data_IF_475386988995
#
_entry.id   IF_475386988995
#
_cell.length_a   1.000
_cell.length_b   1.000
_cell.length_c   1.000
_cell.angle_alpha   90.00
_cell.angle_beta   90.00
_cell.angle_gamma   90.00
#
_symmetry.space_group_name_H-M   'P 1'
#
loop_
_entity.id
_entity.type
_entity.pdbx_description
1 polymer ?
#
# COMPACT_ATOMS: atom_id res chain seq x y z
N UNK A 1 -13.74 -9.84 2.90
CA UNK A 1 -12.43 -9.75 1.88
C UNK A 1 -11.78 -10.91 1.40
N UNK A 2 -11.38 -10.90 0.33
CA UNK A 2 -10.41 -12.05 0.14
C UNK A 2 -9.33 -12.08 0.35
N UNK A 3 -8.50 -13.30 0.21
CA UNK A 3 -7.06 -12.93 0.72
C UNK A 3 -6.28 -12.42 -0.72
N UNK A 4 -6.72 -12.06 -2.13
CA UNK A 4 -5.87 -10.97 -2.63
C UNK A 4 -6.33 -9.88 -2.96
N UNK A 5 -7.82 -9.28 -2.19
CA UNK A 5 -8.18 -8.18 -1.52
C UNK A 5 -7.32 -7.57 -0.53
N UNK A 6 -7.06 -8.24 0.62
CA UNK A 6 -6.28 -8.12 1.55
C UNK A 6 -4.59 -7.92 1.32
N UNK A 7 -4.12 -8.54 0.18
CA UNK A 7 -2.90 -8.30 0.16
C UNK A 7 -2.59 -7.07 -1.32
N UNK A 8 -3.91 -6.69 -1.90
CA UNK A 8 -3.62 -5.97 -2.49
C UNK A 8 -3.56 -4.11 -2.10
N UNK A 9 -4.51 -4.50 -0.50
CA UNK A 9 -4.85 -3.40 0.31
C UNK A 9 -2.91 -2.73 0.97
N UNK A 10 -2.68 -4.22 1.90
CA UNK A 10 -1.35 -3.84 1.94
C UNK A 10 -0.83 -3.22 1.33
N UNK A 11 -0.29 -3.54 -0.34
CA UNK A 11 0.48 -3.07 -0.87
C UNK A 11 0.72 -1.64 -1.03
N UNK A 12 -0.88 -1.28 -1.69
CA UNK A 12 -1.08 0.12 -1.61
C UNK A 12 -0.71 0.99 -0.34
N UNK A 13 -0.95 0.59 0.88
CA UNK A 13 -0.86 1.23 2.07
C UNK A 13 0.98 1.13 2.06
N UNK A 14 1.78 0.18 1.69
CA UNK A 14 2.95 0.03 1.74
C UNK A 14 3.79 1.33 0.84
N UNK A 15 3.00 1.70 -0.65
CA UNK A 15 3.47 2.09 -1.41
C UNK A 15 2.71 3.80 -1.05
N UNK A 16 2.00 4.28 -0.35
CA UNK A 16 1.80 5.19 0.35
C UNK A 16 2.41 6.01 1.17
N UNK A 17 2.88 4.98 1.83
CA UNK A 17 3.90 5.36 3.12
C UNK A 17 5.52 5.68 2.51
N UNK A 18 6.09 4.83 1.21
CA UNK A 18 7.04 5.08 0.50
C UNK A 18 6.79 6.67 0.35
N UNK A 19 5.89 6.83 -0.40
CA UNK A 19 5.65 7.95 -0.59
C UNK A 19 5.69 9.43 0.01
N UNK A 20 5.10 9.04 1.50
CA UNK A 20 5.21 9.91 2.45
C UNK A 20 6.42 10.38 2.38
N UNK A 21 7.30 9.52 2.54
CA UNK A 21 8.92 9.95 2.94
C UNK A 21 9.35 11.10 2.16
N UNK A 22 10.21 11.68 3.16
CA UNK A 22 11.13 12.40 2.51
C UNK A 22 12.06 11.83 1.53
N UNK A 23 12.31 12.72 0.20
CA UNK A 23 13.27 11.99 -0.51
C UNK A 23 14.29 12.53 -0.46
N UNK A 24 15.35 11.69 0.38
CA UNK A 24 16.41 12.57 0.64
C UNK A 24 17.13 12.78 -0.72
N UNK A 25 17.35 14.16 -0.59
CA UNK A 25 17.61 14.91 -2.04
C UNK A 25 18.63 14.33 -2.71
N UNK A 26 18.37 13.88 -3.97
CA UNK A 26 19.62 13.32 -5.48
C UNK A 26 19.46 14.54 -6.15
N UNK A 27 20.77 15.31 -6.04
CA UNK A 27 20.73 16.50 -6.78
C UNK A 27 20.87 16.29 -8.57
N UNK A 28 20.21 16.43 -9.45
CA UNK A 28 20.36 16.66 -10.92
C UNK A 28 20.39 15.46 -11.54
N UNK A 29 19.39 15.57 -12.55
CA UNK A 29 19.56 15.53 -13.84
C UNK A 29 17.96 15.54 -14.48
N UNK A 30 17.80 16.74 -15.21
CA UNK A 30 17.05 17.08 -16.22
C UNK A 30 15.96 16.62 -16.30
N UNK A 31 14.58 17.90 -16.60
CA UNK A 31 13.15 17.68 -16.14
C UNK A 31 12.74 17.09 -18.00
N UNK A 32 12.47 16.22 -17.69
CA UNK A 32 11.13 15.24 -18.38
C UNK A 32 9.89 15.30 -17.95
N UNK A 33 8.93 15.99 -17.41
CA UNK A 33 7.88 15.65 -16.25
C UNK A 33 7.63 14.09 -15.61
N UNK A 34 8.27 13.69 -14.46
CA UNK A 34 8.68 12.92 -14.39
C UNK A 34 7.21 12.15 -13.30
N UNK A 35 6.74 11.65 -14.31
CA UNK A 35 5.78 10.28 -13.13
C UNK A 35 6.74 10.15 -12.24
N UNK A 36 5.89 10.62 -10.88
CA UNK A 36 6.40 11.02 -9.33
C UNK A 36 7.20 9.46 -9.50
N UNK A 37 8.30 9.49 -8.98
CA UNK A 37 9.47 8.23 -8.52
C UNK A 37 8.97 7.46 -7.87
N UNK A 38 8.30 6.27 -8.57
CA UNK A 38 7.63 5.38 -7.50
C UNK A 38 8.72 4.78 -7.33
N UNK A 39 9.11 4.80 -5.68
CA UNK A 39 9.97 3.92 -5.23
C UNK A 39 10.14 2.70 -5.62
N UNK A 40 11.31 1.95 -6.25
CA UNK A 40 11.06 0.52 -7.14
C UNK A 40 11.07 -0.25 -5.85
N UNK A 41 10.65 -1.17 -5.62
CA UNK A 41 10.25 -2.01 -4.14
C UNK A 41 10.11 -3.09 -4.82
N UNK A 42 10.49 -4.37 -4.20
CA UNK A 42 10.07 -6.18 -4.27
C UNK A 42 9.11 -6.66 -3.46
N UNK A 43 8.33 -7.15 -4.31
CA UNK A 43 7.21 -8.46 -2.73
C UNK A 43 8.35 -10.12 -3.12
N UNK A 44 8.00 -10.43 -1.91
CA UNK A 44 8.71 -11.84 -1.61
C UNK A 44 7.92 -12.69 -0.13
N UNK A 45 7.65 -13.62 -0.51
CA UNK A 45 6.94 -14.88 0.39
C UNK A 45 7.37 -14.13 2.16
N UNK A 46 6.72 -14.32 2.87
CA UNK A 46 7.34 -14.25 3.77
C UNK A 46 6.90 -15.41 4.68
N UNK A 47 8.07 -16.47 5.29
CA UNK A 47 8.00 -17.68 5.87
C UNK A 47 8.96 -17.72 7.03
N UNK A 48 8.28 -17.99 8.49
CA UNK A 48 8.60 -18.32 9.44
C UNK A 48 8.68 -19.65 10.13
N UNK A 49 9.48 -20.18 10.19
CA UNK A 49 9.34 -21.48 10.93
C UNK A 49 9.04 -22.82 10.65
N UNK A 50 9.19 -22.13 8.97
CA UNK A 50 8.21 -23.26 8.06
C UNK A 50 6.96 -23.05 7.89
N UNK A 51 5.99 -21.94 8.48
CA UNK A 51 5.04 -21.29 7.69
C UNK A 51 4.78 -20.32 7.21
N UNK A 52 3.88 -20.37 6.15
CA UNK A 52 3.53 -19.09 5.65
C UNK A 52 3.10 -18.34 6.33
N UNK A 53 3.37 -17.09 6.38
CA UNK A 53 2.79 -15.51 7.24
C UNK A 53 2.36 -14.66 6.33
N UNK A 54 2.95 -14.33 5.05
CA UNK A 54 2.39 -14.12 4.75
C UNK A 54 3.19 -12.79 3.46
N UNK A 55 3.48 -12.02 3.20
CA UNK A 55 4.23 -11.10 2.12
C UNK A 55 5.09 -9.97 3.26
N UNK A 56 6.26 -9.89 2.45
CA UNK A 56 7.43 -9.10 2.96
C UNK A 56 7.20 -8.10 1.26
N UNK A 57 7.46 -6.94 2.00
CA UNK A 57 7.97 -5.67 0.99
C UNK A 57 9.32 -5.13 1.04
N UNK A 58 9.76 -4.65 0.13
CA UNK A 58 11.68 -4.38 0.77
C UNK A 58 12.26 -3.25 -0.36
N UNK A 59 12.62 -2.44 -0.31
CA UNK A 59 13.39 -1.11 -1.24
C UNK A 59 14.43 -1.49 -0.34
N UNK A 60 15.70 -0.70 -1.46
CA UNK A 60 17.33 -0.75 -0.12
C UNK A 60 17.00 -0.43 1.11
N UNK A 61 16.61 1.07 1.48
CA UNK A 61 16.57 0.95 2.88
C UNK A 61 15.03 1.22 3.74
N UNK A 62 14.29 0.27 3.34
CA UNK A 62 13.10 0.19 4.40
C UNK A 62 12.57 -1.60 3.99
N UNK A 63 12.24 -2.36 4.89
CA UNK A 63 11.42 -2.99 4.43
C UNK A 63 10.34 -3.49 5.10
N UNK A 64 8.64 -3.59 4.74
CA UNK A 64 7.75 -3.74 5.16
C UNK A 64 7.53 -5.73 5.48
N UNK A 65 6.77 -6.14 6.46
CA UNK A 65 5.78 -7.48 6.74
C UNK A 65 4.53 -7.52 6.65
N UNK A 66 3.97 -8.20 6.09
CA UNK A 66 1.73 -7.88 5.59
C UNK A 66 2.31 -9.42 6.65
N UNK A 67 1.87 -9.74 7.40
CA UNK A 67 0.54 -10.79 8.22
C UNK A 67 -0.46 -10.72 7.56
N UNK A 68 -0.60 -12.04 6.89
CA UNK A 68 -1.86 -12.72 6.47
C UNK A 68 -3.00 -12.93 7.71
N UNK A 69 -2.75 -13.53 8.60
CA UNK A 69 -3.12 -14.03 9.80
C UNK A 69 -4.04 -12.63 10.46
N UNK A 70 -3.21 -11.86 11.06
CA UNK A 70 -3.61 -10.83 11.75
C UNK A 70 -4.15 -9.62 10.55
N UNK A 71 -3.79 -10.00 9.28
CA UNK A 71 -4.35 -8.74 8.57
C UNK A 71 -3.32 -7.28 9.04
N UNK A 72 -2.39 -7.27 9.45
CA UNK A 72 -1.69 -6.21 10.21
C UNK A 72 -0.44 -5.97 9.02
N UNK A 73 0.00 -4.48 9.26
CA UNK A 73 0.82 -4.41 7.71
C UNK A 73 2.88 -3.62 9.02
N UNK A 74 3.74 -3.99 8.89
CA UNK A 74 4.88 -3.84 10.05
C UNK A 74 5.80 -2.99 9.11
N UNK A 75 5.93 -1.70 9.28
CA UNK A 75 7.42 -1.13 8.13
C UNK A 75 8.44 -1.13 9.58
N UNK A 76 9.74 -1.67 8.88
CA UNK A 76 11.05 -1.31 9.10
C UNK A 76 11.93 -0.62 8.17
N UNK A 77 12.54 0.47 9.42
CA UNK A 77 13.55 0.69 8.68
C UNK A 77 15.01 -0.08 8.22
N UNK A 78 15.93 0.66 7.84
CA UNK A 78 17.27 0.29 7.09
C UNK A 78 17.93 -0.66 8.96
N UNK A 79 17.52 -0.29 9.77
CA UNK A 79 18.40 -0.74 11.21
C UNK A 79 17.52 -2.15 11.33
N UNK A 80 16.07 -2.23 10.67
CA UNK A 80 15.71 -3.20 11.02
C UNK A 80 14.23 -2.79 12.01
N UNK A 81 14.25 -1.82 12.59
CA UNK A 81 13.75 -1.66 14.08
C UNK A 81 11.93 -1.46 13.26
N UNK A 82 11.19 -1.23 13.58
CA UNK A 82 9.98 -1.13 13.55
C UNK A 82 9.37 -0.02 13.67
N UNK A 83 9.15 1.07 12.60
CA UNK A 83 8.99 2.37 12.32
C UNK A 83 7.54 2.82 12.44
N UNK A 84 6.44 1.72 11.86
CA UNK A 84 4.95 2.10 11.59
C UNK A 84 4.39 0.87 11.68
N UNK A 85 2.97 0.64 12.36
CA UNK A 85 2.37 -0.73 12.21
C UNK A 85 0.77 -0.47 11.91
N UNK A 86 0.40 -0.80 10.79
CA UNK A 86 -0.94 -0.84 10.38
C UNK A 86 -1.62 -2.00 10.26
N UNK A 87 -2.36 -1.76 11.13
CA UNK A 87 -3.89 -2.90 11.38
C UNK A 87 -4.36 -2.81 10.43
N UNK A 88 -5.39 -4.10 10.11
CA UNK A 88 -6.31 -4.05 9.43
C UNK A 88 -7.38 -2.62 9.09
N UNK A 89 -7.84 -2.08 10.89
CA UNK A 89 -9.02 -1.20 10.36
C UNK A 89 -7.80 0.18 9.34
N UNK A 90 -6.92 0.32 9.91
CA UNK A 90 -6.10 1.62 9.67
C UNK A 90 -5.79 1.19 8.03
N UNK A 91 -5.38 0.68 7.62
CA UNK A 91 -5.08 0.02 6.08
C UNK A 91 -6.24 0.08 5.55
N UNK A 92 -7.47 -0.14 5.75
CA UNK A 92 -8.61 -0.14 5.20
C UNK A 92 -9.34 1.56 4.74
N UNK A 93 -8.88 2.33 6.02
CA UNK A 93 -8.54 3.87 6.07
C UNK A 93 -8.44 4.48 5.07
N UNK A 94 -7.00 4.12 4.99
CA UNK A 94 -6.15 4.47 3.97
C UNK A 94 -6.53 4.13 2.67
N UNK A 95 -7.04 2.54 2.34
CA UNK A 95 -6.89 2.56 1.16
C UNK A 95 -8.38 3.19 0.46
N UNK A 96 -9.15 3.31 1.27
CA UNK A 96 -10.62 4.02 1.39
C UNK A 96 -10.52 5.57 0.86
N UNK A 97 -9.74 6.16 1.76
CA UNK A 97 -9.41 7.53 1.22
C UNK A 97 -8.34 7.92 -0.13
N UNK A 98 -7.68 6.87 -0.77
CA UNK A 98 -7.21 7.07 -1.86
C UNK A 98 -8.69 6.91 -3.00
N UNK A 99 -9.08 6.24 -2.89
CA UNK A 99 -10.51 5.68 -3.80
C UNK A 99 -11.01 7.08 -4.27
N UNK A 100 -10.90 7.03 -5.23
CA UNK A 100 -11.70 8.54 -5.86
C UNK A 100 -13.31 8.64 -5.58
N UNK A 101 -13.92 9.13 -4.57
CA UNK A 101 -15.55 8.85 -4.67
C UNK A 101 -16.19 8.82 -5.20
N UNK A 102 -16.45 7.56 -6.42
CA UNK A 102 -17.36 7.19 -6.95
C UNK A 102 -18.21 7.56 -6.58
N UNK A 103 -19.39 8.88 -6.35
CA UNK A 103 -20.48 9.31 -6.15
C UNK A 103 -21.54 8.73 -7.27
N UNK A 104 -22.20 6.86 -6.72
CA UNK A 104 -23.12 6.11 -7.53
C UNK A 104 -24.12 6.99 -7.41
N UNK A 105 -24.36 8.10 -7.06
CA UNK A 105 -26.02 8.81 -7.24
C UNK A 105 -25.98 8.36 -8.90
N UNK A 106 -27.22 6.50 -8.91
CA UNK A 106 -27.65 6.70 -9.84
C UNK A 106 -28.84 7.45 -10.17
N UNK A 107 -28.86 8.24 -11.54
CA UNK A 107 -30.42 8.85 -12.33
C UNK A 107 -31.16 7.46 -12.14
N UNK A 108 -32.46 8.10 -11.68
CA UNK A 108 -33.66 7.91 -11.65
C UNK A 108 -34.32 7.57 -13.43
N UNK A 109 -34.42 6.57 -13.69
CA UNK A 109 -34.76 6.04 -15.54
C UNK A 109 -36.33 6.66 -15.17
N UNK A 110 -36.73 7.74 -15.57
CA UNK A 110 -37.81 8.72 -16.45
C UNK A 110 -38.44 7.16 -16.93
N UNK A 111 -39.32 6.95 -16.41
CA UNK A 111 -40.56 6.05 -16.97
C UNK A 111 -41.84 7.41 -17.81
N UNK A 112 -41.19 6.98 -19.34
CA UNK A 112 -42.21 7.15 -20.33
C UNK A 112 -43.64 6.57 -20.03
N UNK A 113 -44.94 6.91 -19.98
CA UNK A 113 -45.84 6.34 -20.31
C UNK A 113 -46.84 7.56 -19.83
N UNK A 114 -48.10 8.11 -20.47
CA UNK A 114 -48.36 7.41 -21.80
C UNK A 114 -49.37 8.52 -22.07
#
# INVERSE_FOLDING_TARGET
MTPSQKLARARHCFQAWLNTQPAEDSPDTIQIRPSEPQAEWSESVFICDGFYRGRRFRTDSTSAIWFTEEDELKIHDEDGSCVETLSSAEMEAQFAAAQPQTDTAQTEPLRRAA
#
